data_IF_755306082221
#
_entry.id   IF_755306082221
#
_cell.length_a   1.000
_cell.length_b   1.000
_cell.length_c   1.000
_cell.angle_alpha   90.00
_cell.angle_beta   90.00
_cell.angle_gamma   90.00
#
_symmetry.space_group_name_H-M   'P 1'
#
loop_
_entity.id
_entity.type
_entity.pdbx_description
1 polymer ?
#
# COMPACT_ATOMS: atom_id res chain seq x y z
N UNK A 1 22.36 -8.56 -22.01
CA UNK A 1 23.57 -8.76 -21.05
C UNK A 1 24.41 -9.51 -22.60
N UNK A 2 25.91 -9.49 -21.98
CA UNK A 2 26.81 -9.96 -22.93
C UNK A 2 26.95 -11.51 -22.85
N UNK A 3 26.95 -12.06 -24.03
CA UNK A 3 26.98 -13.68 -23.66
C UNK A 3 28.64 -13.85 -24.35
N UNK A 4 29.37 -15.19 -24.75
CA UNK A 4 30.48 -15.07 -25.38
C UNK A 4 30.34 -14.48 -27.09
N UNK A 5 28.94 -15.05 -27.31
CA UNK A 5 29.36 -14.69 -29.41
C UNK A 5 29.00 -13.03 -29.45
N UNK A 6 28.14 -12.45 -28.55
CA UNK A 6 28.04 -10.55 -28.93
C UNK A 6 29.50 -10.37 -27.86
N UNK A 7 29.99 -10.53 -27.47
CA UNK A 7 31.29 -10.39 -26.39
C UNK A 7 32.32 -9.32 -27.01
N UNK A 8 32.21 -9.59 -28.33
CA UNK A 8 33.67 -8.59 -28.74
C UNK A 8 32.98 -7.53 -29.71
N UNK A 9 31.07 -7.55 -30.25
CA UNK A 9 30.35 -6.71 -30.62
C UNK A 9 30.60 -5.81 -29.71
N UNK A 10 29.72 -5.92 -28.12
CA UNK A 10 29.66 -5.50 -27.02
C UNK A 10 30.91 -4.24 -26.25
N UNK A 11 32.00 -5.15 -26.85
CA UNK A 11 33.70 -4.46 -26.42
C UNK A 11 33.84 -3.63 -27.51
N UNK A 12 33.48 -3.69 -28.53
CA UNK A 12 34.04 -2.27 -29.65
C UNK A 12 32.30 -1.25 -29.56
N UNK A 13 31.41 -1.28 -28.87
CA UNK A 13 30.61 -0.70 -28.64
C UNK A 13 30.34 0.20 -27.47
N UNK A 14 30.97 -0.16 -26.54
CA UNK A 14 31.55 0.26 -25.29
C UNK A 14 32.43 1.13 -25.42
N UNK A 15 33.63 0.28 -26.16
CA UNK A 15 34.95 1.48 -26.95
C UNK A 15 34.57 2.94 -27.49
N UNK A 16 33.48 2.88 -28.35
CA UNK A 16 32.98 3.43 -29.46
C UNK A 16 31.95 4.56 -28.86
N UNK A 17 31.88 4.47 -27.24
CA UNK A 17 30.82 5.18 -26.59
C UNK A 17 29.19 5.03 -26.68
N UNK A 18 28.92 3.76 -27.50
CA UNK A 18 27.47 3.73 -27.75
C UNK A 18 26.64 2.73 -26.35
N UNK A 19 27.78 2.18 -26.11
CA UNK A 19 26.90 1.48 -24.63
C UNK A 19 27.64 1.51 -23.45
N UNK A 20 27.17 1.45 -22.35
CA UNK A 20 27.54 1.71 -20.85
C UNK A 20 28.01 0.92 -20.18
N UNK A 21 28.73 0.43 -19.54
CA UNK A 21 28.55 -0.46 -18.69
C UNK A 21 28.04 -0.44 -17.49
N UNK A 22 27.23 -1.33 -16.90
CA UNK A 22 26.31 -1.25 -15.50
C UNK A 22 26.86 -2.22 -14.62
N UNK A 23 27.59 -3.52 -14.58
CA UNK A 23 27.49 -4.76 -14.01
C UNK A 23 28.47 -6.08 -14.80
N UNK A 24 29.03 -6.55 -14.14
CA UNK A 24 29.18 -7.93 -15.02
C UNK A 24 28.52 -8.46 -16.33
N UNK A 25 29.25 -8.41 -17.23
CA UNK A 25 28.15 -8.99 -18.33
C UNK A 25 26.69 -8.15 -18.68
N UNK A 26 26.55 -6.82 -17.91
CA UNK A 26 25.60 -5.90 -17.86
C UNK A 26 25.98 -4.80 -18.51
N UNK A 27 25.23 -4.32 -19.93
CA UNK A 27 25.45 -2.84 -20.12
C UNK A 27 24.39 -2.77 -20.55
N UNK A 28 23.93 -1.12 -20.93
CA UNK A 28 22.79 -0.40 -21.61
C UNK A 28 23.63 0.47 -22.77
N UNK A 29 22.44 0.62 -23.75
CA UNK A 29 22.39 2.24 -24.88
C UNK A 29 21.68 3.67 -24.20
N UNK A 30 21.35 3.40 -23.17
CA UNK A 30 21.17 4.64 -22.02
C UNK A 30 22.91 5.34 -21.31
N UNK A 31 22.54 6.30 -22.00
CA UNK A 31 24.25 6.78 -21.48
C UNK A 31 23.87 7.79 -20.65
N UNK A 32 22.83 8.43 -20.61
CA UNK A 32 22.46 9.81 -19.45
C UNK A 32 21.70 9.46 -18.24
N UNK A 33 21.19 8.23 -17.90
CA UNK A 33 20.65 8.21 -16.25
C UNK A 33 21.37 7.20 -15.74
N UNK A 34 21.37 7.63 -14.62
CA UNK A 34 21.76 6.92 -13.58
C UNK A 34 21.66 5.22 -13.17
N UNK A 35 22.47 4.72 -13.38
CA UNK A 35 23.18 3.52 -13.30
C UNK A 35 22.04 2.53 -12.58
N UNK A 36 22.21 3.15 -11.39
CA UNK A 36 20.84 2.80 -10.28
C UNK A 36 19.58 2.65 -10.85
N UNK A 37 19.45 4.25 -11.05
CA UNK A 37 17.91 4.21 -11.39
C UNK A 37 17.62 3.31 -12.84
N UNK A 38 18.53 3.33 -13.83
CA UNK A 38 18.47 2.11 -14.57
C UNK A 38 18.18 0.54 -14.03
N UNK A 39 18.62 0.19 -13.57
CA UNK A 39 18.75 -0.85 -12.90
C UNK A 39 17.56 -1.45 -11.69
N UNK A 40 17.28 -0.35 -10.90
CA UNK A 40 16.25 -0.44 -10.37
C UNK A 40 14.54 -0.90 -11.22
N UNK A 41 14.73 0.08 -11.92
CA UNK A 41 13.47 -0.07 -12.73
C UNK A 41 13.44 -1.01 -13.27
N UNK A 42 14.34 -2.04 -13.98
CA UNK A 42 14.17 -3.17 -14.57
C UNK A 42 14.59 -4.37 -13.82
N UNK A 43 14.46 -4.37 -12.58
CA UNK A 43 14.77 -5.39 -11.45
C UNK A 43 14.21 -6.67 -11.80
N UNK A 44 13.44 -7.09 -12.48
CA UNK A 44 12.80 -8.49 -12.71
C UNK A 44 12.74 -8.87 -13.84
N UNK A 45 13.03 -8.52 -15.09
CA UNK A 45 13.59 -8.93 -15.79
C UNK A 45 15.47 -9.26 -16.31
N UNK A 46 15.98 -8.30 -15.15
CA UNK A 46 17.47 -8.53 -14.53
C UNK A 46 17.53 -9.64 -13.56
N UNK A 47 16.34 -9.75 -12.81
CA UNK A 47 16.00 -10.87 -11.74
C UNK A 47 15.85 -12.49 -12.75
N UNK A 48 15.29 -12.65 -13.60
CA UNK A 48 15.08 -13.77 -14.69
C UNK A 48 16.28 -13.97 -15.39
N UNK A 49 17.01 -12.96 -15.59
CA UNK A 49 18.22 -13.03 -16.59
C UNK A 49 19.48 -13.52 -15.84
N UNK A 50 19.53 -13.44 -14.31
CA UNK A 50 20.41 -13.55 -13.61
C UNK A 50 19.99 -15.17 -12.84
N UNK A 51 18.85 -15.06 -12.89
CA UNK A 51 18.07 -16.44 -11.63
C UNK A 51 17.13 -16.97 -12.39
N UNK A 52 16.97 -17.83 -13.79
CA UNK A 52 15.98 -18.06 -14.59
C UNK A 52 14.94 -18.87 -13.41
N UNK A 53 15.16 -19.83 -12.40
CA UNK A 53 14.24 -20.35 -11.58
C UNK A 53 14.57 -20.10 -10.75
N UNK A 54 14.54 -18.99 -10.51
CA UNK A 54 13.81 -17.83 -8.82
C UNK A 54 12.59 -17.69 -8.96
N UNK A 55 11.86 -18.15 -7.68
CA UNK A 55 10.80 -17.51 -6.95
C UNK A 55 11.06 -16.44 -5.99
N UNK A 56 10.07 -14.98 -6.57
CA UNK A 56 10.24 -14.01 -5.91
C UNK A 56 9.63 -14.28 -4.19
N UNK A 57 10.50 -14.55 -3.00
CA UNK A 57 10.08 -15.20 -1.05
C UNK A 57 10.67 -13.86 -0.73
N UNK A 58 9.85 -14.50 0.69
CA UNK A 58 10.36 -13.66 1.60
C UNK A 58 9.61 -12.22 1.52
N UNK A 59 10.45 -11.29 2.59
CA UNK A 59 10.35 -9.75 2.56
C UNK A 59 9.46 -9.38 1.44
N UNK A 60 10.18 -9.57 -0.22
CA UNK A 60 10.03 -9.10 -1.02
C UNK A 60 8.89 -9.23 -2.15
N UNK A 61 8.36 -10.85 -1.48
CA UNK A 61 7.22 -10.95 -1.94
C UNK A 61 6.04 -10.54 -1.40
N UNK A 62 6.27 -9.89 -0.40
CA UNK A 62 5.07 -9.29 0.87
C UNK A 62 4.92 -7.85 0.45
N UNK A 63 6.06 -7.42 -0.04
CA UNK A 63 6.36 -5.72 -0.65
C UNK A 63 6.33 -5.61 -1.80
N UNK A 64 6.52 -6.43 -2.80
CA UNK A 64 5.82 -6.19 -3.99
C UNK A 64 7.54 -5.87 -4.87
N UNK A 65 8.39 -5.00 -4.12
CA UNK A 65 9.75 -4.99 -4.33
C UNK A 65 11.03 -4.93 -3.94
N UNK A 66 12.05 -4.35 -4.49
CA UNK A 66 12.89 -4.26 -3.50
C UNK A 66 13.22 -3.68 -2.69
N UNK A 67 13.86 -4.07 -1.46
CA UNK A 67 13.86 -3.35 -0.45
C UNK A 67 14.59 -1.76 -0.31
N UNK A 68 14.12 -1.34 1.12
CA UNK A 68 14.54 0.30 0.65
C UNK A 68 16.41 0.41 0.19
N UNK A 69 17.05 -0.91 0.44
CA UNK A 69 18.66 -0.65 0.63
C UNK A 69 18.79 -1.32 -0.99
N UNK A 70 17.68 -1.74 -1.73
CA UNK A 70 18.00 -3.11 -3.13
C UNK A 70 17.91 -4.17 -2.57
N UNK A 71 17.75 -4.36 -1.40
CA UNK A 71 17.52 -6.16 -1.63
C UNK A 71 16.78 -6.86 -2.32
N UNK A 72 17.06 -7.77 -3.19
CA UNK A 72 15.88 -8.53 -3.36
C UNK A 72 15.64 -9.83 -2.97
N UNK A 73 15.04 -10.57 -1.98
CA UNK A 73 15.14 -11.74 -1.43
C UNK A 73 14.06 -13.24 -2.30
N UNK A 74 14.94 -13.73 -3.25
CA UNK A 74 14.46 -14.83 -3.88
C UNK A 74 14.88 -16.15 -3.11
N UNK A 75 14.35 -17.69 -3.54
CA UNK A 75 14.88 -18.57 -3.53
C UNK A 75 15.29 -19.27 -4.91
N UNK A 76 16.02 -19.53 -4.82
CA UNK A 76 17.01 -20.41 -6.32
C UNK A 76 17.57 -21.43 -5.62
N UNK A 77 18.39 -22.08 -7.20
CA UNK A 77 19.63 -23.57 -6.69
C UNK A 77 20.78 -22.68 -6.74
N UNK A 78 20.76 -21.46 -7.07
CA UNK A 78 21.87 -20.67 -7.11
C UNK A 78 22.47 -19.76 -6.00
N UNK A 79 23.14 -20.27 -5.23
CA UNK A 79 23.58 -19.15 -3.94
C UNK A 79 24.73 -18.09 -3.76
N UNK A 80 25.59 -17.78 -5.14
CA UNK A 80 25.85 -16.29 -4.94
C UNK A 80 24.99 -15.77 -5.49
N UNK A 81 24.99 -14.79 -4.02
CA UNK A 81 24.30 -12.91 -4.03
C UNK A 81 24.71 -12.52 -5.50
N UNK A 82 24.09 -11.65 -6.26
CA UNK A 82 24.48 -10.57 -7.37
C UNK A 82 24.28 -9.22 -6.96
N UNK A 83 25.24 -8.41 -7.28
CA UNK A 83 25.42 -6.93 -6.69
C UNK A 83 25.21 -6.24 -8.04
N UNK A 84 24.31 -5.26 -8.16
CA UNK A 84 23.93 -4.62 -9.56
C UNK A 84 24.25 -2.85 -8.76
N UNK A 85 24.30 -1.96 -9.51
CA UNK A 85 24.08 -0.52 -8.90
C UNK A 85 22.97 -0.36 -8.35
N UNK A 86 22.56 -0.28 -6.98
CA UNK A 86 20.95 0.00 -6.87
C UNK A 86 20.29 -1.26 -5.98
N UNK A 87 21.16 -2.67 -6.75
CA UNK A 87 19.79 -3.46 -6.27
C UNK A 87 21.49 -4.92 -5.89
N UNK A 88 20.17 -5.91 -5.23
CA UNK A 88 21.32 -6.85 -4.86
C UNK A 88 19.94 -8.17 -4.50
N UNK A 89 20.49 -9.22 -5.56
CA UNK A 89 19.77 -10.45 -5.42
C UNK A 89 20.40 -11.24 -4.41
N UNK A 90 19.68 -11.78 -3.59
CA UNK A 90 20.42 -12.26 -2.22
C UNK A 90 19.05 -13.58 -2.44
N UNK A 91 20.04 -14.67 -3.08
CA UNK A 91 19.53 -16.15 -3.22
C UNK A 91 19.70 -16.67 -1.83
N UNK A 92 18.08 -17.73 -1.94
CA UNK A 92 18.77 -18.69 -0.48
C UNK A 92 18.39 -20.28 -1.24
N UNK A 93 18.56 -21.33 -0.69
CA UNK A 93 17.83 -22.63 -0.85
C UNK A 93 16.31 -22.69 -0.02
N UNK A 94 15.59 -23.57 -1.15
CA UNK A 94 14.16 -23.44 -0.49
C UNK A 94 13.21 -24.42 -1.61
N UNK A 95 12.11 -24.64 -1.34
CA UNK A 95 11.45 -25.29 -1.95
C UNK A 95 11.15 -24.46 -3.45
N UNK A 96 10.94 -24.74 -4.72
CA UNK A 96 10.44 -24.17 -5.84
C UNK A 96 8.80 -24.07 -5.50
N UNK A 97 8.72 -23.13 -6.46
CA UNK A 97 7.05 -22.63 -6.80
C UNK A 97 6.04 -24.31 -6.73
N UNK A 98 4.91 -23.65 -5.66
CA UNK A 98 3.92 -24.70 -5.53
C UNK A 98 3.17 -24.07 -6.46
N UNK A 99 1.95 -25.45 -6.59
CA UNK A 99 0.62 -24.66 -7.18
C UNK A 99 0.06 -23.45 -6.77
N UNK A 100 -0.06 -23.14 -5.11
CA UNK A 100 -1.00 -22.06 -4.91
C UNK A 100 -0.06 -21.02 -5.16
N UNK A 101 1.22 -21.02 -5.51
CA UNK A 101 2.06 -19.65 -5.94
C UNK A 101 1.26 -19.07 -7.18
N UNK A 102 1.83 -17.66 -7.40
CA UNK A 102 1.25 -17.18 -8.55
C UNK A 102 2.73 -17.39 -9.93
N UNK A 103 2.44 -16.99 -11.26
CA UNK A 103 3.26 -16.49 -12.07
C UNK A 103 3.32 -15.10 -11.75
N UNK A 104 4.77 -14.48 -12.63
CA UNK A 104 4.84 -13.13 -12.51
C UNK A 104 5.57 -12.69 -13.83
N UNK A 105 5.70 -11.74 -13.89
CA UNK A 105 6.03 -11.07 -14.73
C UNK A 105 7.18 -11.60 -14.97
N UNK A 106 8.36 -11.66 -16.71
CA UNK A 106 9.09 -12.38 -16.87
C UNK A 106 9.45 -13.71 -16.84
N UNK A 107 8.32 -14.63 -16.79
CA UNK A 107 8.12 -15.93 -16.25
C UNK A 107 9.24 -16.51 -14.89
N UNK A 108 8.87 -15.54 -13.97
CA UNK A 108 9.31 -15.60 -13.00
C UNK A 108 7.97 -16.23 -11.91
N UNK A 109 8.51 -16.59 -10.68
CA UNK A 109 7.17 -17.10 -9.72
C UNK A 109 7.41 -16.23 -8.63
N UNK A 110 5.98 -15.92 -7.64
CA UNK A 110 6.29 -15.00 -6.57
C UNK A 110 5.76 -15.93 -5.52
N UNK A 111 6.09 -15.77 -4.14
CA UNK A 111 5.64 -16.84 -2.87
C UNK A 111 3.99 -16.31 -3.17
N UNK A 112 2.76 -17.34 -2.77
CA UNK A 112 1.69 -17.01 -2.55
C UNK A 112 1.51 -15.86 -1.29
N UNK A 113 0.28 -15.44 -0.87
CA UNK A 113 0.59 -14.61 0.61
C UNK A 113 0.38 -15.61 1.40
N UNK A 114 -0.11 -16.40 1.66
CA UNK A 114 -0.20 -17.24 2.92
C UNK A 114 1.56 -18.10 2.87
N UNK A 115 2.25 -18.36 1.85
CA UNK A 115 3.68 -18.79 1.85
C UNK A 115 4.63 -17.64 2.07
N UNK A 116 4.00 -16.20 1.65
CA UNK A 116 4.77 -15.62 1.71
C UNK A 116 5.08 -14.83 3.68
N UNK A 117 3.58 -14.97 4.08
CA UNK A 117 3.93 -14.45 5.20
C UNK A 117 4.28 -15.70 6.29
N UNK A 118 4.15 -16.96 5.80
CA UNK A 118 4.96 -17.98 6.82
C UNK A 118 6.60 -17.69 6.50
N UNK A 119 6.68 -17.73 5.10
CA UNK A 119 8.27 -17.36 5.01
C UNK A 119 9.25 -15.98 5.95
N UNK A 120 8.08 -15.11 6.05
CA UNK A 120 8.76 -14.25 6.87
C UNK A 120 8.53 -14.43 8.14
N UNK A 121 8.05 -15.27 9.11
CA UNK A 121 8.02 -15.70 10.34
C UNK A 121 9.30 -16.61 10.57
N UNK A 122 9.72 -17.11 9.33
CA UNK A 122 11.38 -17.70 10.30
C UNK A 122 12.21 -16.66 10.42
N UNK A 123 12.84 -17.18 11.13
CA UNK A 123 14.38 -16.23 11.95
C UNK A 123 15.10 -15.61 11.01
N UNK A 124 15.50 -14.36 11.01
CA UNK A 124 16.53 -13.49 9.73
C UNK A 124 17.41 -12.81 10.85
N UNK A 125 18.54 -13.05 10.26
CA UNK A 125 19.38 -11.62 10.95
C UNK A 125 20.15 -10.86 10.05
N UNK A 126 19.59 -10.11 10.08
CA UNK A 126 20.22 -8.84 9.06
C UNK A 126 21.89 -8.59 9.83
N UNK A 127 22.84 -8.44 8.60
CA UNK A 127 24.22 -7.79 9.09
C UNK A 127 23.54 -6.23 9.31
N UNK A 128 24.37 -5.36 10.60
CA UNK A 128 24.25 -4.37 11.37
C UNK A 128 24.27 -3.19 10.03
N UNK A 129 23.13 -2.46 9.68
CA UNK A 129 23.14 -1.60 8.45
C UNK A 129 22.26 -1.92 7.19
N UNK A 130 22.25 -3.02 7.12
CA UNK A 130 21.12 -4.11 5.94
C UNK A 130 19.81 -4.15 5.93
N UNK A 131 18.90 -4.49 4.99
CA UNK A 131 17.48 -4.73 5.76
C UNK A 131 17.50 -6.43 5.48
N UNK A 132 16.28 -6.45 6.61
CA UNK A 132 16.35 -8.25 6.91
C UNK A 132 15.60 -9.02 5.51
N UNK A 133 15.91 -10.47 5.57
CA UNK A 133 15.21 -11.00 4.62
C UNK A 133 13.46 -11.24 5.09
N UNK A 134 13.45 -11.56 6.36
CA UNK A 134 11.91 -10.92 6.83
C UNK A 134 11.69 -9.59 7.30
N UNK A 135 10.57 -9.41 7.25
CA UNK A 135 9.78 -8.25 8.05
C UNK A 135 10.35 -8.90 9.47
N UNK A 136 10.46 -7.83 10.08
CA UNK A 136 10.32 -7.46 11.55
C UNK A 136 9.27 -7.89 12.15
N UNK A 137 8.98 -7.87 13.49
CA UNK A 137 7.72 -8.18 14.19
C UNK A 137 6.35 -7.46 14.28
N UNK A 138 7.34 -6.15 14.17
CA UNK A 138 6.40 -4.51 13.60
C UNK A 138 5.64 -4.37 12.30
N UNK A 139 6.45 -4.58 11.80
CA UNK A 139 6.48 -4.47 9.99
C UNK A 139 5.03 -5.68 9.80
N UNK A 140 5.33 -6.80 10.21
CA UNK A 140 4.29 -7.71 10.02
C UNK A 140 3.10 -7.95 10.73
N UNK A 141 2.82 -7.58 11.43
CA UNK A 141 1.88 -6.84 12.90
C UNK A 141 0.82 -5.75 12.06
N UNK A 142 2.12 -4.71 11.06
CA UNK A 142 1.23 -3.51 10.45
C UNK A 142 0.63 -4.05 9.17
N UNK A 143 1.35 -5.06 8.45
CA UNK A 143 1.09 -5.64 7.34
C UNK A 143 -0.30 -6.64 7.55
N UNK A 144 -0.41 -7.56 8.88
CA UNK A 144 -1.51 -8.57 9.06
C UNK A 144 -1.91 -7.12 9.46
N UNK A 145 -2.78 -6.13 10.14
CA UNK A 145 -3.47 -5.18 10.23
C UNK A 145 -4.24 -4.74 9.35
N UNK A 146 -3.06 -4.38 8.23
CA UNK A 146 -3.69 -3.59 6.95
C UNK A 146 -5.03 -4.58 6.24
N UNK A 147 -3.98 -5.88 6.03
CA UNK A 147 -5.30 -7.19 5.77
C UNK A 147 -6.96 -7.22 6.26
N UNK A 148 -6.10 -6.85 7.54
CA UNK A 148 -7.48 -7.13 8.58
C UNK A 148 -8.21 -6.04 7.95
N UNK A 149 -8.13 -4.57 7.89
CA UNK A 149 -8.51 -3.80 7.59
C UNK A 149 -9.33 -3.55 6.10
N UNK A 150 -8.41 -4.40 5.37
CA UNK A 150 -8.84 -4.13 4.05
C UNK A 150 -9.72 -5.30 3.51
N UNK A 151 -9.84 -6.33 4.08
CA UNK A 151 -10.43 -7.53 3.44
C UNK A 151 -10.99 -8.40 4.55
N UNK A 152 -11.02 -8.05 5.97
CA UNK A 152 -12.18 -8.72 6.83
C UNK A 152 -10.82 -9.68 7.60
N UNK A 153 -11.73 -10.10 8.40
CA UNK A 153 -11.34 -11.04 9.72
C UNK A 153 -11.25 -12.78 8.90
N UNK A 154 -12.50 -12.66 8.12
CA UNK A 154 -12.76 -13.95 7.55
C UNK A 154 -11.44 -14.30 6.53
N UNK A 155 -11.40 -13.16 5.45
CA UNK A 155 -10.50 -12.84 4.73
C UNK A 155 -8.95 -14.03 5.23
N UNK A 156 -8.72 -13.24 6.32
CA UNK A 156 -7.14 -13.52 7.43
C UNK A 156 -7.21 -14.63 7.81
N UNK A 157 -8.50 -15.24 7.86
CA UNK A 157 -8.43 -16.29 8.10
C UNK A 157 -8.53 -17.53 7.38
N UNK A 158 -9.18 -17.49 6.54
CA UNK A 158 -8.43 -18.34 5.13
C UNK A 158 -7.27 -18.07 4.67
N UNK A 159 -6.23 -17.20 4.68
CA UNK A 159 -4.86 -16.94 4.42
C UNK A 159 -4.10 -17.66 5.65
N UNK A 160 -4.71 -18.06 7.14
CA UNK A 160 -3.88 -19.09 7.73
C UNK A 160 -4.32 -20.25 7.86
N UNK A 161 -5.72 -20.44 7.43
CA UNK A 161 -5.98 -22.01 7.13
C UNK A 161 -4.94 -22.60 6.09
N UNK A 162 -4.85 -21.66 4.63
CA UNK A 162 -4.19 -21.94 3.53
C UNK A 162 -2.08 -22.11 3.82
N UNK A 163 -2.60 -21.28 4.95
CA UNK A 163 -0.86 -21.21 5.62
C UNK A 163 -0.75 -22.96 6.27
N UNK A 164 -1.70 -23.22 6.55
CA UNK A 164 -1.29 -24.36 7.99
C UNK A 164 -0.90 -25.35 6.39
N UNK A 165 -1.99 -25.48 5.28
CA UNK A 165 -1.99 -26.74 4.23
C UNK A 165 0.03 -26.62 3.46
N UNK A 166 -0.04 -25.13 3.49
CA UNK A 166 1.69 -25.01 2.46
C UNK A 166 2.53 -25.39 3.84
N UNK A 167 2.40 -25.24 5.62
CA UNK A 167 3.66 -25.51 6.12
C UNK A 167 3.30 -26.83 5.86
N UNK A 168 2.75 -27.68 6.09
CA UNK A 168 3.01 -29.38 5.93
C UNK A 168 3.55 -29.78 5.06
N UNK A 169 3.42 -29.06 3.54
CA UNK A 169 4.29 -29.50 2.60
C UNK A 169 5.29 -28.82 2.10
N UNK A 170 5.74 -27.46 3.25
CA UNK A 170 6.93 -27.15 3.31
C UNK A 170 8.04 -27.72 4.83
N UNK A 171 7.50 -28.12 5.65
CA UNK A 171 8.08 -28.90 6.78
C UNK A 171 8.29 -27.48 7.62
N UNK A 172 7.33 -26.23 7.63
CA UNK A 172 7.65 -25.45 8.63
C UNK A 172 6.91 -24.96 9.59
N UNK A 173 5.92 -26.21 10.51
CA UNK A 173 4.95 -26.31 11.16
C UNK A 173 5.42 -25.40 12.56
N UNK A 174 6.55 -24.85 12.80
CA UNK A 174 7.33 -24.32 13.76
C UNK A 174 6.72 -22.12 13.18
N UNK A 175 6.78 -21.78 12.51
CA UNK A 175 6.46 -21.01 11.54
C UNK A 175 5.08 -20.76 11.87
N UNK A 176 4.34 -21.92 11.28
CA UNK A 176 3.07 -21.61 11.08
C UNK A 176 2.73 -20.91 12.34
N UNK A 177 3.06 -21.99 13.87
CA UNK A 177 2.69 -21.62 14.86
C UNK A 177 2.71 -20.29 15.68
N UNK A 178 3.75 -19.54 14.87
CA UNK A 178 4.36 -17.89 14.88
C UNK A 178 3.16 -17.52 14.77
N UNK A 179 3.01 -17.73 13.41
CA UNK A 179 1.96 -17.11 12.15
C UNK A 179 0.49 -16.80 12.96
N UNK A 180 0.31 -18.04 13.33
CA UNK A 180 -1.25 -18.37 13.86
C UNK A 180 -1.31 -17.54 15.23
N UNK A 181 -0.24 -18.06 16.37
CA UNK A 181 -0.24 -16.93 17.70
C UNK A 181 -0.38 -15.55 17.44
N UNK A 182 0.12 -15.22 16.02
CA UNK A 182 -0.01 -13.46 15.76
C UNK A 182 -1.42 -12.98 15.54
N UNK A 183 -1.32 -14.05 14.40
CA UNK A 183 -3.26 -13.76 14.41
C UNK A 183 -4.31 -13.79 15.41
N UNK A 184 -4.16 -14.91 16.00
CA UNK A 184 -5.11 -15.03 17.80
C UNK A 184 -4.98 -14.20 18.12
N UNK A 185 -3.78 -13.09 17.83
CA UNK A 185 -3.49 -12.23 19.71
C UNK A 185 -3.95 -11.04 18.78
N UNK A 186 -4.07 -10.92 17.45
CA UNK A 186 -4.47 -9.54 16.72
C UNK A 186 -6.18 -9.71 16.99
N UNK A 187 -6.51 -11.05 16.77
CA UNK A 187 -8.55 -11.28 16.91
C UNK A 187 -8.88 -10.98 18.30
N UNK A 188 -7.94 -10.98 19.19
CA UNK A 188 -7.88 -11.04 20.71
C UNK A 188 -8.37 -11.71 21.22
N UNK A 189 -8.19 -13.73 20.33
CA UNK A 189 -8.08 -15.02 21.00
C UNK A 189 -7.38 -15.48 21.68
N UNK A 190 -5.75 -14.86 21.85
CA UNK A 190 -4.91 -14.86 22.29
C UNK A 190 -4.40 -13.68 23.40
N UNK A 191 -3.32 -13.76 24.29
CA UNK A 191 -2.34 -12.78 24.88
C UNK A 191 -1.25 -12.59 24.45
N UNK A 192 -0.70 -12.95 23.51
CA UNK A 192 0.92 -12.67 23.23
C UNK A 192 1.06 -10.99 23.52
N UNK A 193 2.31 -10.65 22.94
CA UNK A 193 2.42 -9.38 22.85
C UNK A 193 2.73 -9.17 21.64
N UNK A 194 2.24 -7.34 21.60
CA UNK A 194 2.24 -6.63 20.19
C UNK A 194 3.38 -5.64 20.10
N UNK A 195 3.62 -5.72 19.04
CA UNK A 195 4.46 -4.30 19.21
C UNK A 195 3.75 -3.15 18.98
N UNK A 196 3.31 -3.31 17.41
CA UNK A 196 2.41 -2.13 16.54
C UNK A 196 1.63 -1.59 17.41
N UNK A 197 1.57 0.22 17.10
CA UNK A 197 -0.33 0.60 17.62
C UNK A 197 -1.39 0.22 17.22
N UNK A 198 -1.02 -0.04 15.88
CA UNK A 198 -2.33 -0.95 14.94
C UNK A 198 -2.73 -1.94 15.24
N UNK A 199 -1.71 -2.84 16.08
CA UNK A 199 -2.15 -4.14 16.36
C UNK A 199 -2.30 -4.24 17.49
N UNK A 200 -2.34 -3.13 18.47
CA UNK A 200 -2.56 -3.60 19.96
C UNK A 200 -3.89 -2.50 20.23
N UNK A 201 -4.40 -1.32 18.76
CA UNK A 201 -5.52 -0.83 19.28
C UNK A 201 -6.60 -1.86 18.40
N UNK A 202 -5.97 -2.58 17.61
CA UNK A 202 -6.89 -3.87 17.12
C UNK A 202 -7.03 -4.84 17.76
N UNK A 203 -6.13 -5.38 18.61
CA UNK A 203 -6.60 -5.92 19.77
C UNK A 203 -7.51 -5.65 20.91
N UNK A 204 -7.69 -4.35 20.88
CA UNK A 204 -8.28 -3.69 21.72
C UNK A 204 -9.63 -3.30 21.46
N UNK A 205 -9.95 -3.40 20.08
CA UNK A 205 -11.44 -3.78 19.59
C UNK A 205 -11.68 -2.26 18.91
N UNK A 206 -10.61 -1.27 19.08
CA UNK A 206 -10.23 0.38 18.30
C UNK A 206 -9.27 0.18 17.08
N UNK A 207 -9.70 -0.42 16.11
CA UNK A 207 -8.90 -0.43 14.81
C UNK A 207 -9.12 0.94 14.12
N UNK A 208 -7.76 1.55 14.04
CA UNK A 208 -7.96 2.96 13.08
C UNK A 208 -6.95 2.51 11.68
N UNK A 209 -7.20 3.34 11.01
CA UNK A 209 -6.23 3.64 9.50
C UNK A 209 -5.22 4.43 9.59
N UNK A 210 -4.15 4.15 9.97
CA UNK A 210 -2.74 4.80 9.85
C UNK A 210 -2.58 5.91 8.62
N UNK A 211 -2.60 4.99 7.53
CA UNK A 211 -2.36 6.18 6.41
C UNK A 211 -3.64 7.38 6.09
N UNK A 212 -4.75 7.07 6.83
CA UNK A 212 -5.86 8.11 6.63
C UNK A 212 -5.72 9.34 7.63
N UNK A 213 -5.27 8.58 9.24
CA UNK A 213 -4.61 9.16 10.41
C UNK A 213 -3.51 10.42 9.99
N UNK A 214 -2.89 9.92 9.01
CA UNK A 214 -1.65 10.41 8.68
C UNK A 214 -1.92 11.68 7.70
N UNK A 215 -2.55 11.47 6.65
CA UNK A 215 -3.32 12.49 5.90
C UNK A 215 -4.12 13.62 6.59
N UNK A 216 -4.85 13.54 7.58
CA UNK A 216 -5.70 14.29 8.36
C UNK A 216 -4.84 15.12 8.99
N UNK A 217 -3.58 14.65 9.78
CA UNK A 217 -3.14 15.27 10.73
C UNK A 217 -2.14 16.37 9.55
N UNK A 218 -1.90 15.94 8.16
CA UNK A 218 -0.92 17.06 7.22
C UNK A 218 -2.46 17.73 6.85
N UNK A 219 -3.40 17.46 6.69
CA UNK A 219 -4.02 18.67 6.53
C UNK A 219 -4.81 19.44 7.40
N UNK A 220 -4.63 19.22 9.03
CA UNK A 220 -4.82 20.09 9.74
C UNK A 220 -3.66 20.97 10.32
N UNK A 221 -2.85 20.23 9.92
CA UNK A 221 -1.52 21.27 10.06
C UNK A 221 -1.14 22.10 8.86
N UNK A 222 -1.42 21.94 7.95
CA UNK A 222 -1.64 22.98 6.49
C UNK A 222 -2.68 23.52 6.52
N UNK A 223 -3.82 23.42 7.11
CA UNK A 223 -5.11 24.78 7.60
C UNK A 223 -4.59 25.71 8.37
N UNK A 224 -3.82 25.05 9.54
CA UNK A 224 -3.74 25.55 10.71
C UNK A 224 -2.39 26.76 10.21
N UNK A 225 -1.64 26.29 9.63
CA UNK A 225 -0.89 27.61 8.66
C UNK A 225 -1.12 28.26 7.86
N UNK A 226 -2.34 28.07 7.16
CA UNK A 226 -3.15 28.75 5.93
C UNK A 226 -3.82 29.74 6.99
N UNK A 227 -3.40 31.16 6.86
CA UNK A 227 -4.71 32.03 6.97
C UNK A 227 -5.59 32.27 6.37
N UNK A 228 -6.56 31.95 7.12
CA UNK A 228 -8.31 31.86 6.06
C UNK A 228 -8.21 33.42 5.29
N UNK A 229 -7.66 33.25 4.11
CA UNK A 229 -8.09 34.18 3.29
C UNK A 229 -9.62 34.50 2.92
N UNK A 230 -10.65 35.44 3.81
CA UNK A 230 -11.38 35.70 3.72
C UNK A 230 -11.15 36.79 2.53
N UNK A 231 -11.56 36.05 1.68
CA UNK A 231 -11.28 36.71 -0.04
C UNK A 231 -12.52 37.85 0.77
N UNK A 232 -12.35 39.52 0.18
CA UNK A 232 -13.03 39.95 0.34
C UNK A 232 -13.99 39.94 -0.31
N UNK A 233 -15.50 40.21 0.58
CA UNK A 233 -16.68 40.07 0.34
C UNK A 233 -17.07 40.77 -1.19
N UNK A 234 -16.58 40.48 -2.19
CA UNK A 234 -17.13 40.86 -3.66
C UNK A 234 -17.97 41.59 -3.48
N UNK A 235 -18.04 42.59 -4.62
CA UNK A 235 -19.11 43.81 -4.50
C UNK A 235 -20.27 42.73 -4.83
N UNK A 236 -21.26 41.98 -4.59
CA UNK A 236 -22.24 40.96 -4.79
C UNK A 236 -23.15 41.80 -4.84
N UNK A 237 -24.00 41.64 -5.88
CA UNK A 237 -24.91 42.62 -5.47
C UNK A 237 -26.04 41.73 -4.93
N UNK A 238 -27.14 42.85 -4.86
CA UNK A 238 -28.44 42.06 -3.93
C UNK A 238 -29.07 40.86 -4.26
N UNK A 239 -29.22 40.56 -5.42
CA UNK A 239 -29.41 39.11 -6.05
C UNK A 239 -28.13 37.57 -5.90
N UNK A 240 -26.86 38.18 -6.29
CA UNK A 240 -25.90 36.90 -5.53
C UNK A 240 -25.73 37.23 -4.00
N UNK A 241 -26.09 37.73 -3.56
CA UNK A 241 -26.01 37.83 -1.77
C UNK A 241 -26.99 36.37 -1.19
N UNK A 242 -28.61 37.10 -1.82
CA UNK A 242 -29.75 36.09 -1.70
C UNK A 242 -29.54 35.08 -2.05
N UNK A 243 -28.70 34.80 -3.51
CA UNK A 243 -28.53 33.61 -3.89
C UNK A 243 -27.83 32.53 -3.42
N UNK A 244 -26.49 33.13 -2.43
CA UNK A 244 -25.48 32.62 -1.75
C UNK A 244 -26.24 31.83 -0.15
N UNK A 245 -26.57 32.94 0.06
CA UNK A 245 -27.79 32.79 1.76
C UNK A 245 -28.25 31.45 1.01
N UNK A 246 -29.54 31.39 -0.02
CA UNK A 246 -29.94 30.39 -0.35
C UNK A 246 -29.16 29.21 -0.08
N UNK A 247 -28.51 28.82 -1.33
CA UNK A 247 -27.46 27.73 -1.31
C UNK A 247 -26.63 27.23 0.16
N UNK A 248 -26.13 28.25 0.79
CA UNK A 248 -25.49 28.03 2.33
C UNK A 248 -26.37 27.19 3.33
N UNK A 249 -27.81 27.87 2.92
CA UNK A 249 -29.04 27.10 4.03
C UNK A 249 -29.23 25.49 3.57
N UNK A 250 -29.60 26.14 1.86
CA UNK A 250 -29.86 24.61 1.32
C UNK A 250 -28.91 23.53 1.57
N UNK A 251 -27.64 23.60 1.38
CA UNK A 251 -26.71 22.86 1.84
C UNK A 251 -26.60 22.17 3.57
N UNK A 252 -26.42 23.09 4.01
CA UNK A 252 -26.65 22.94 5.59
C UNK A 252 -27.40 22.13 6.25
N UNK A 253 -28.73 22.03 5.41
CA UNK A 253 -29.97 21.21 5.51
C UNK A 253 -30.01 19.83 4.99
N UNK A 254 -29.59 20.08 3.77
CA UNK A 254 -29.35 18.86 3.12
C UNK A 254 -27.99 17.93 4.20
N UNK A 255 -27.00 18.82 4.34
CA UNK A 255 -26.52 17.65 5.54
C UNK A 255 -27.15 17.33 6.47
N UNK A 256 -27.80 18.14 6.93
CA UNK A 256 -28.69 17.68 7.75
C UNK A 256 -29.40 16.67 7.96
N UNK A 257 -29.81 16.13 6.47
CA UNK A 257 -30.80 14.94 6.29
C UNK A 257 -32.17 15.67 5.70
N UNK A 258 -32.14 16.88 5.10
CA UNK A 258 -33.49 17.02 4.10
C UNK A 258 -32.94 16.72 2.54
N UNK A 259 -34.32 16.23 2.12
CA UNK A 259 -34.55 15.61 0.88
C UNK A 259 -35.16 16.03 -0.58
N UNK A 260 -35.34 17.46 -0.23
CA UNK A 260 -35.96 18.17 -1.11
C UNK A 260 -34.74 18.18 -2.12
N UNK A 261 -35.20 18.47 -3.34
CA UNK A 261 -34.99 18.50 -4.52
C UNK A 261 -34.57 20.32 -4.67
N UNK A 262 -33.19 20.99 -5.10
CA UNK A 262 -32.98 22.04 -5.48
C UNK A 262 -33.97 23.27 -5.76
N UNK A 263 -34.43 23.00 -6.74
CA UNK A 263 -35.77 23.13 -7.46
C UNK A 263 -36.88 23.32 -6.63
N UNK A 264 -37.33 22.89 -6.06
CA UNK A 264 -38.12 22.44 -4.87
C UNK A 264 -37.91 23.71 -3.69
N UNK A 265 -36.54 23.27 -3.25
CA UNK A 265 -36.04 24.17 -2.02
C UNK A 265 -36.38 25.50 -2.48
N UNK A 266 -35.58 25.96 -3.82
CA UNK A 266 -36.25 27.50 -4.34
C UNK A 266 -37.72 28.21 -4.60
N UNK A 267 -38.73 27.03 -4.90
CA UNK A 267 -40.15 27.38 -5.27
C UNK A 267 -40.53 27.96 -4.03
N UNK A 268 -40.06 27.31 -2.68
CA UNK A 268 -40.47 27.08 -1.32
C UNK A 268 -40.18 28.34 -0.40
N UNK A 269 -38.53 28.78 -1.00
CA UNK A 269 -38.24 30.05 -0.41
C UNK A 269 -38.31 31.58 -1.51
N UNK A 270 -38.71 31.33 -2.54
CA UNK A 270 -38.58 32.40 -3.77
C UNK A 270 -40.31 32.72 -4.19
N UNK A 271 -40.82 31.52 -4.00
CA UNK A 271 -42.01 31.65 -4.69
C UNK A 271 -43.53 31.30 -3.61
N UNK A 272 -43.20 31.42 -2.51
CA UNK A 272 -43.62 30.45 -1.37
C UNK A 272 -44.51 29.29 -1.69
N UNK A 273 -44.14 28.74 -2.56
CA UNK A 273 -44.99 27.15 -2.61
C UNK A 273 -44.88 26.37 -1.63
N UNK A 274 -46.03 25.77 -1.31
CA UNK A 274 -46.24 25.46 0.52
C UNK A 274 -46.01 23.69 -0.31
N UNK A 275 -45.26 22.57 -0.01
CA UNK A 275 -45.20 21.94 -0.29
C UNK A 275 -45.46 20.86 0.06
N UNK A 276 -46.25 19.83 -0.33
CA UNK A 276 -47.27 18.66 -0.74
C UNK A 276 -47.17 17.72 0.70
N UNK A 277 -45.86 17.44 0.59
CA UNK A 277 -45.04 16.76 2.10
C UNK A 277 -45.21 17.09 3.11
N UNK A 278 -44.97 17.43 3.85
CA UNK A 278 -44.60 17.93 5.27
C UNK A 278 -43.73 17.53 6.05
N UNK A 279 -42.53 17.09 6.38
CA UNK A 279 -41.63 16.86 6.85
C UNK A 279 -42.15 17.18 8.52
N UNK A 280 -41.59 16.60 9.40
CA UNK A 280 -41.98 16.54 10.58
C UNK A 280 -41.30 17.78 11.23
N UNK A 281 -42.02 18.58 12.24
CA UNK A 281 -42.07 20.19 12.35
C UNK A 281 -40.91 20.63 12.79
N UNK A 282 -39.86 20.38 12.26
CA UNK A 282 -38.40 21.16 13.00
C UNK A 282 -38.11 21.90 11.57
N UNK A 283 -37.99 21.83 10.66
CA UNK A 283 -37.23 22.36 9.42
C UNK A 283 -38.29 23.55 9.12
N UNK A 284 -39.40 23.69 9.43
CA UNK A 284 -39.62 24.73 8.83
C UNK A 284 -39.53 26.21 9.84
N UNK A 285 -39.48 25.80 11.09
CA UNK A 285 -39.56 27.03 11.93
C UNK A 285 -37.97 27.70 11.44
N UNK A 286 -37.15 27.07 10.89
CA UNK A 286 -35.37 27.49 11.07
C UNK A 286 -35.55 29.01 9.47
N UNK A 287 -36.64 28.13 8.50
CA UNK A 287 -36.52 29.04 7.44
C UNK A 287 -36.70 30.28 7.15
N UNK A 288 -37.95 30.18 7.82
CA UNK A 288 -38.58 32.07 8.21
C UNK A 288 -38.16 32.63 9.49
N UNK A 289 -37.25 32.15 10.24
CA UNK A 289 -36.89 33.06 11.51
C UNK A 289 -35.30 33.61 11.45
N UNK A 290 -34.22 32.72 9.85
CA UNK A 290 -33.59 32.85 10.02
C UNK A 290 -33.06 34.44 9.05
N UNK A 291 -34.09 35.00 8.18
CA UNK A 291 -33.85 35.87 6.89
C UNK A 291 -34.80 37.25 7.32
N UNK A 292 -34.74 37.37 8.52
CA UNK A 292 -35.33 39.16 8.73
C UNK A 292 -34.36 39.85 9.93
N UNK A 293 -33.05 39.39 9.53
CA UNK A 293 -32.15 40.56 10.35
C UNK A 293 -31.02 40.76 9.24
#
# INVERSE_FOLDING_TARGET
MSNREISAQVFRAVSDGMVKKLASRLYTKNLQDDPEVIVRRHWYELLKKYYPDAQIADRTALENSPARDGSVFIISSKKRKTELPGLIFNPRKGHGPLESDLPFISDLWISSEPRALLENMRHSRALKGSVSRTLSREEMEVKLDKLFRQKGADHVNRIRDKALEIAKKLDVMQEFQKLEELIGTMQGTRTSDLKSDVAKARKWKEPYDPDRADLFLRLFEDLKATAPDTGSAKNMSQQERVNLSFFEAYFTNFIEGTEFEVGEAADIVFRNVIPRERPEDEVFSGLNRKYCH
#
